data_IF_880350216263
#
_entry.id   IF_880350216263
#
_cell.length_a   1.000
_cell.length_b   1.000
_cell.length_c   1.000
_cell.angle_alpha   90.00
_cell.angle_beta   90.00
_cell.angle_gamma   90.00
#
_symmetry.space_group_name_H-M   'P 1'
#
loop_
_entity.id
_entity.type
_entity.pdbx_description
1 polymer ?
#
# COMPACT_ATOMS: atom_id res chain seq x y z
N UNK A 1 -6.55 15.50 -0.71
CA UNK A 1 -5.22 15.32 -1.14
C UNK A 1 -5.24 14.49 -1.52
N UNK A 2 -4.84 14.44 -3.32
CA UNK A 2 -4.65 12.75 -4.07
C UNK A 2 -3.97 12.09 -3.43
N UNK A 3 -2.85 12.50 -3.29
CA UNK A 3 -1.45 11.07 -2.69
C UNK A 3 -2.38 10.57 -1.42
N UNK A 4 -2.50 11.50 -0.67
CA UNK A 4 -3.53 10.96 0.76
C UNK A 4 -4.47 10.05 0.56
N UNK A 5 -5.59 10.35 -0.03
CA UNK A 5 -6.63 9.39 -0.67
C UNK A 5 -6.13 7.94 -0.64
N UNK A 6 -5.15 8.22 -2.20
CA UNK A 6 -4.60 6.80 -2.57
C UNK A 6 -4.17 5.90 -1.60
N UNK A 7 -3.10 6.66 -0.75
CA UNK A 7 -2.76 5.76 0.82
C UNK A 7 -3.80 5.07 1.23
N UNK A 8 -5.02 5.94 1.78
CA UNK A 8 -6.10 5.59 2.56
C UNK A 8 -6.74 4.46 1.94
N UNK A 9 -6.62 4.39 0.62
CA UNK A 9 -7.45 3.48 -0.43
C UNK A 9 -7.10 2.20 -0.13
N UNK A 10 -5.60 2.36 -0.39
CA UNK A 10 -4.56 0.97 -0.86
C UNK A 10 -4.13 0.67 0.78
N UNK A 11 -4.32 1.08 1.75
CA UNK A 11 -4.59 0.58 3.37
C UNK A 11 -5.74 -0.23 3.58
N UNK A 12 -7.07 0.84 3.09
CA UNK A 12 -8.12 -0.21 3.31
C UNK A 12 -8.39 -1.24 2.84
N UNK A 13 -7.79 -1.72 1.66
CA UNK A 13 -7.35 -2.68 0.66
C UNK A 13 -6.62 -3.67 1.51
N UNK A 14 -5.68 -3.32 1.55
CA UNK A 14 -4.50 -4.49 2.23
C UNK A 14 -5.42 -4.63 3.61
N UNK A 15 -6.16 -4.30 4.55
CA UNK A 15 -7.07 -5.10 5.83
C UNK A 15 -7.17 -6.49 5.22
N UNK A 16 -7.39 -6.81 4.47
CA UNK A 16 -7.83 -8.50 3.11
C UNK A 16 -6.67 -8.49 2.43
N UNK A 17 -5.81 -9.53 3.40
CA UNK A 17 -4.78 -10.14 2.33
C UNK A 17 -5.55 -10.91 1.04
N UNK A 18 -6.44 -10.96 0.83
CA UNK A 18 -6.60 -11.85 -0.31
C UNK A 18 -7.35 -10.73 -1.32
N UNK A 19 -7.78 -9.27 -1.08
CA UNK A 19 -7.75 -8.60 -2.11
C UNK A 19 -6.83 -7.78 -3.04
N UNK A 20 -6.56 -8.61 -4.03
CA UNK A 20 -4.68 -8.23 -4.43
C UNK A 20 -5.52 -7.89 -6.17
N UNK A 21 -6.12 -7.89 -6.25
CA UNK A 21 -7.03 -7.99 -7.78
C UNK A 21 -6.82 -6.50 -8.01
N UNK A 22 -6.04 -6.06 -8.72
CA UNK A 22 -5.81 -4.51 -9.41
C UNK A 22 -4.86 -3.70 -8.42
N UNK A 23 -4.00 -4.61 -7.34
CA UNK A 23 -3.04 -3.81 -6.24
C UNK A 23 -1.69 -3.35 -6.92
N UNK A 24 -1.46 -3.95 -7.59
CA UNK A 24 -0.45 -3.03 -8.52
C UNK A 24 -0.48 -2.45 -9.27
N UNK A 25 -1.39 -1.76 -9.59
CA UNK A 25 -2.05 -0.68 -10.32
C UNK A 25 -2.12 0.14 -9.55
N UNK A 26 -2.44 0.22 -8.30
CA UNK A 26 -2.64 1.42 -7.36
C UNK A 26 -1.51 1.15 -6.54
N UNK A 27 -0.33 0.43 -6.76
CA UNK A 27 1.05 1.32 -6.42
C UNK A 27 1.69 1.61 -7.13
N UNK A 28 1.37 1.14 -8.98
CA UNK A 28 1.83 2.24 -10.20
C UNK A 28 1.38 3.78 -10.00
N UNK A 29 0.25 3.92 -8.99
CA UNK A 29 -0.88 4.78 -9.26
C UNK A 29 -0.17 5.71 -8.44
N UNK A 30 0.35 4.89 -7.20
CA UNK A 30 0.94 5.82 -5.74
C UNK A 30 2.23 6.13 -6.59
N UNK A 31 2.86 5.49 -6.82
CA UNK A 31 4.72 5.72 -7.11
C UNK A 31 4.57 7.31 -8.36
N UNK A 32 3.58 6.74 -9.13
CA UNK A 32 4.01 8.20 -10.04
C UNK A 32 3.44 9.38 -9.69
N UNK A 33 1.97 9.47 -8.45
CA UNK A 33 1.76 10.79 -7.25
C UNK A 33 2.96 10.90 -6.37
N UNK A 34 4.22 9.93 -5.85
CA UNK A 34 4.83 10.33 -5.30
C UNK A 34 5.89 11.48 -5.87
N UNK A 35 6.34 10.91 -7.11
CA UNK A 35 7.09 11.43 -8.20
C UNK A 35 6.55 13.34 -8.08
N UNK A 36 5.51 13.69 -8.39
CA UNK A 36 5.05 15.00 -8.89
C UNK A 36 4.75 15.34 -6.84
N UNK A 37 5.15 14.79 -6.31
CA UNK A 37 4.66 15.85 -4.60
C UNK A 37 5.93 16.35 -4.04
N UNK A 38 5.77 17.27 -3.50
CA UNK A 38 6.55 18.01 -2.89
C UNK A 38 7.32 17.36 -1.73
N UNK A 39 8.60 17.94 -1.27
CA UNK A 39 9.08 17.13 0.16
C UNK A 39 8.75 17.30 1.27
N UNK A 40 8.09 18.46 1.67
CA UNK A 40 7.45 18.65 2.44
C UNK A 40 6.05 18.20 2.72
N UNK A 41 5.20 17.69 1.79
CA UNK A 41 4.11 16.95 1.34
C UNK A 41 4.71 15.73 1.50
N UNK A 42 5.19 14.96 1.16
CA UNK A 42 5.86 13.68 1.25
C UNK A 42 6.59 13.18 2.88
N UNK A 43 7.23 14.14 3.60
CA UNK A 43 7.11 13.51 5.06
C UNK A 43 5.38 14.12 5.87
N UNK A 44 4.65 14.70 5.54
CA UNK A 44 3.40 14.12 6.22
C UNK A 44 2.61 13.21 6.25
N UNK A 45 3.24 12.59 4.75
CA UNK A 45 2.32 11.20 4.41
C UNK A 45 3.32 9.69 4.58
N UNK A 46 4.90 10.50 4.94
CA UNK A 46 5.66 9.10 5.45
C UNK A 46 5.28 8.13 6.45
N UNK A 47 4.43 8.53 7.62
CA UNK A 47 3.58 7.35 8.10
C UNK A 47 2.94 6.31 7.54
N UNK A 48 1.76 7.12 7.18
CA UNK A 48 1.02 6.29 6.41
C UNK A 48 1.11 5.39 5.62
N UNK A 49 2.51 5.93 4.40
CA UNK A 49 3.50 5.14 3.77
C UNK A 49 3.87 3.92 4.43
N UNK A 50 4.56 4.22 5.63
CA UNK A 50 5.21 3.10 6.27
C UNK A 50 4.38 1.67 6.86
N UNK A 51 2.92 2.50 7.21
CA UNK A 51 1.79 1.18 7.72
C UNK A 51 1.69 0.62 6.74
N UNK A 52 1.37 0.93 5.35
CA UNK A 52 0.75 0.61 4.11
C UNK A 52 1.71 -0.97 3.82
N UNK A 53 3.10 0.07 3.59
CA UNK A 53 4.22 -1.31 3.57
C UNK A 53 4.21 -2.65 4.65
N UNK A 54 4.01 -1.90 6.29
CA UNK A 54 3.58 -3.05 7.16
C UNK A 54 2.14 -3.75 6.58
N UNK A 55 1.05 -3.61 6.38
CA UNK A 55 0.50 -4.33 5.86
C UNK A 55 0.28 -5.30 5.15
N UNK A 56 1.13 -4.88 3.97
CA UNK A 56 1.69 -5.62 2.67
C UNK A 56 2.48 -6.61 3.12
N UNK A 57 3.19 -6.04 3.79
CA UNK A 57 4.65 -7.38 4.46
C UNK A 57 3.36 -8.83 5.10
N UNK A 58 2.61 -8.03 5.98
CA UNK A 58 1.95 -8.84 6.75
C UNK A 58 1.23 -10.03 5.73
N UNK A 59 0.73 -9.57 4.78
CA UNK A 59 -0.53 -10.15 4.32
C UNK A 59 0.22 -10.95 3.29
N UNK A 60 1.86 -10.70 2.52
CA UNK A 60 2.21 -11.39 1.87
C UNK A 60 2.63 -12.55 2.97
N UNK A 61 3.04 -12.62 3.85
CA UNK A 61 3.76 -13.41 4.85
C UNK A 61 2.24 -14.84 5.45
N UNK A 62 1.18 -14.13 5.36
CA UNK A 62 -0.48 -14.92 5.68
C UNK A 62 0.14 -15.98 4.11
N UNK A 63 0.01 -15.04 2.87
CA UNK A 63 -0.17 -16.04 1.83
C UNK A 63 0.92 -16.97 1.44
N UNK A 64 2.16 -16.90 1.75
CA UNK A 64 3.27 -17.42 1.96
C UNK A 64 2.80 -19.00 2.69
N UNK A 65 2.51 -18.51 4.31
CA UNK A 65 1.97 -19.28 4.70
C UNK A 65 0.80 -21.04 4.91
N UNK A 66 -0.13 -20.17 3.77
CA UNK A 66 -0.94 -20.94 3.25
C UNK A 66 -0.89 -21.39 1.74
N UNK A 67 0.41 -21.10 1.16
CA UNK A 67 0.71 -21.87 0.02
C UNK A 67 1.75 -22.70 0.35
N UNK A 68 2.95 -22.88 1.64
CA UNK A 68 3.42 -23.61 2.08
C UNK A 68 2.36 -24.68 2.88
N UNK A 69 1.57 -24.64 3.14
CA UNK A 69 0.66 -25.47 4.00
C UNK A 69 0.14 -26.68 2.80
N UNK A 70 0.27 -25.92 1.64
CA UNK A 70 0.07 -27.43 0.49
C UNK A 70 0.62 -28.41 0.26
#
# INVERSE_FOLDING_TARGET
MRIKEKLKQIKDRLKDPFNIEGLEEDFLELESLIKGTSKEELRMIYKDYEEIKKLFRRNVEILKRLYEVK
#
